data_IF_275765653811
#
_entry.id   IF_275765653811
#
_cell.length_a   1.000
_cell.length_b   1.000
_cell.length_c   1.000
_cell.angle_alpha   90.00
_cell.angle_beta   90.00
_cell.angle_gamma   90.00
#
_symmetry.space_group_name_H-M   'P 1'
#
loop_
_entity.id
_entity.type
_entity.pdbx_description
1 polymer ?
#
# COMPACT_ATOMS: atom_id res chain seq x y z
N UNK A 1 16.34 0.42 44.03
CA UNK A 1 16.86 -0.61 44.81
C UNK A 1 17.26 -1.41 43.06
N UNK A 2 18.26 -2.57 42.94
CA UNK A 2 18.31 -3.16 42.31
C UNK A 2 17.19 -4.47 42.24
N UNK A 3 16.38 -4.29 41.27
CA UNK A 3 15.45 -5.93 41.05
C UNK A 3 16.36 -6.87 40.34
N UNK A 4 15.82 -7.86 41.54
CA UNK A 4 16.63 -9.20 41.10
C UNK A 4 16.56 -9.83 39.84
N UNK A 5 17.25 -10.42 39.40
CA UNK A 5 17.88 -10.66 37.43
C UNK A 5 16.43 -11.33 37.19
N UNK A 6 15.75 -12.41 37.92
CA UNK A 6 14.47 -12.86 37.25
C UNK A 6 13.31 -11.87 37.40
N UNK A 7 13.33 -10.78 37.95
CA UNK A 7 11.75 -10.01 37.73
C UNK A 7 12.54 -9.32 36.94
N UNK A 8 13.97 -8.91 36.17
CA UNK A 8 14.19 -7.77 34.94
C UNK A 8 13.73 -8.27 34.24
N UNK A 9 13.63 -9.35 33.66
CA UNK A 9 13.34 -10.22 32.15
C UNK A 9 11.60 -9.74 32.31
N UNK A 10 10.60 -10.23 33.73
CA UNK A 10 9.44 -9.55 33.78
C UNK A 10 8.62 -8.13 33.29
N UNK A 11 9.97 -7.34 34.21
CA UNK A 11 9.75 -6.25 33.59
C UNK A 11 10.03 -4.97 32.07
N UNK A 12 11.24 -5.70 31.61
CA UNK A 12 11.80 -5.00 30.14
C UNK A 12 10.66 -5.86 29.43
N UNK A 13 10.26 -7.31 29.65
CA UNK A 13 9.26 -7.92 28.76
C UNK A 13 8.09 -7.86 28.32
N UNK A 14 7.47 -7.56 29.85
CA UNK A 14 5.61 -7.37 29.91
C UNK A 14 5.42 -5.77 30.25
N UNK A 15 6.16 -5.59 31.21
CA UNK A 15 5.63 -3.89 32.17
C UNK A 15 6.13 -2.89 30.85
N UNK A 16 7.22 -2.65 30.51
CA UNK A 16 7.67 -2.01 29.53
C UNK A 16 7.15 -2.22 28.19
N UNK A 17 6.72 -3.00 27.55
CA UNK A 17 5.92 -3.07 26.24
C UNK A 17 4.12 -2.96 26.59
N UNK A 18 3.71 -3.75 27.74
CA UNK A 18 2.54 -3.49 28.39
C UNK A 18 2.09 -1.57 28.73
N UNK A 19 3.00 -0.74 29.72
CA UNK A 19 3.12 0.79 29.48
C UNK A 19 2.92 1.33 28.27
N UNK A 20 3.98 0.88 27.61
CA UNK A 20 3.89 1.70 26.19
C UNK A 20 2.95 1.01 25.47
N UNK A 21 2.59 0.15 25.35
CA UNK A 21 0.92 -0.14 24.38
C UNK A 21 -0.21 0.91 25.22
N UNK A 22 -0.41 1.09 26.47
CA UNK A 22 -1.02 1.50 27.40
C UNK A 22 -1.20 2.95 26.99
N UNK A 23 0.13 4.16 27.10
CA UNK A 23 0.09 4.68 26.91
C UNK A 23 0.11 5.12 25.01
N UNK A 24 0.42 3.94 24.08
CA UNK A 24 0.45 4.63 22.86
C UNK A 24 -1.29 4.51 22.51
N UNK A 25 -2.34 3.89 23.17
CA UNK A 25 -3.14 3.83 23.68
C UNK A 25 -4.39 4.49 24.06
N UNK A 26 -3.50 5.72 25.37
CA UNK A 26 -3.92 6.50 25.24
C UNK A 26 -3.70 8.00 24.87
N UNK A 27 -2.88 7.96 24.49
CA UNK A 27 -2.19 8.53 23.03
C UNK A 27 -3.25 8.57 22.16
N UNK A 28 -3.64 7.50 21.62
CA UNK A 28 -4.12 7.29 20.33
C UNK A 28 -5.79 7.91 20.28
N UNK A 29 -6.83 7.20 21.46
CA UNK A 29 -8.07 7.68 22.16
C UNK A 29 -7.84 9.26 22.45
N UNK A 30 -7.05 9.67 23.49
CA UNK A 30 -7.67 11.21 23.47
C UNK A 30 -7.00 12.29 23.30
N UNK A 31 -6.04 11.61 21.97
CA UNK A 31 -5.43 12.87 21.13
C UNK A 31 -6.01 12.56 19.68
N UNK A 32 -5.15 11.42 19.31
CA UNK A 32 -5.51 10.72 17.82
C UNK A 32 -6.99 10.92 17.59
N UNK A 33 -7.73 10.11 18.47
CA UNK A 33 -9.09 9.76 17.86
C UNK A 33 -9.88 10.94 17.63
N UNK A 34 -9.70 11.67 18.64
CA UNK A 34 -10.35 13.05 18.06
C UNK A 34 -9.70 14.07 17.24
N UNK A 35 -8.77 13.97 16.70
CA UNK A 35 -8.25 14.36 15.51
C UNK A 35 -9.09 13.87 14.38
N UNK A 36 -9.33 12.19 14.60
CA UNK A 36 -9.87 11.42 13.52
C UNK A 36 -11.12 11.76 13.56
N UNK A 37 -11.62 11.96 14.34
CA UNK A 37 -13.06 11.56 14.56
C UNK A 37 -13.29 12.77 14.13
N UNK A 38 -13.24 14.40 14.72
CA UNK A 38 -13.04 15.89 13.91
C UNK A 38 -12.78 16.04 12.27
N UNK A 39 -11.83 15.02 11.65
CA UNK A 39 -11.74 15.08 10.20
C UNK A 39 -12.54 13.64 9.80
N UNK A 40 -13.29 13.10 10.29
CA UNK A 40 -14.72 12.37 9.83
C UNK A 40 -15.43 12.80 9.98
N UNK A 41 -16.00 13.48 10.54
CA UNK A 41 -16.99 14.91 10.57
C UNK A 41 -16.67 16.07 9.99
N UNK A 42 -15.91 16.34 9.58
CA UNK A 42 -15.46 17.25 8.43
C UNK A 42 -15.59 16.77 7.31
N UNK A 43 -15.13 15.27 7.04
CA UNK A 43 -15.78 14.64 5.75
C UNK A 43 -17.45 14.05 5.69
N UNK A 44 -17.85 13.77 6.61
CA UNK A 44 -19.07 13.78 6.67
C UNK A 44 -19.91 14.71 6.83
N UNK A 45 -19.85 15.88 7.24
CA UNK A 45 -20.69 16.90 6.63
C UNK A 45 -20.49 17.01 5.57
N UNK A 46 -19.81 17.26 4.33
CA UNK A 46 -20.01 17.27 2.77
C UNK A 46 -20.94 16.42 2.69
N UNK A 47 -20.28 15.36 2.93
CA UNK A 47 -20.37 13.82 2.35
C UNK A 47 -22.05 13.43 2.75
N UNK A 48 -22.74 13.46 3.66
CA UNK A 48 -23.93 13.64 4.10
C UNK A 48 -24.83 14.69 3.04
N UNK A 49 -24.61 15.39 2.32
CA UNK A 49 -25.36 16.32 1.48
C UNK A 49 -25.36 15.72 0.43
N UNK A 50 -24.48 14.48 -0.47
CA UNK A 50 -24.05 13.97 -1.46
C UNK A 50 -24.90 13.01 -1.38
N UNK A 51 -26.54 12.94 -1.25
CA UNK A 51 -27.10 11.85 -1.64
C UNK A 51 -27.54 11.80 -3.12
N UNK A 52 -26.86 10.47 -3.28
CA UNK A 52 -27.03 9.63 -4.64
C UNK A 52 -26.03 10.09 -5.54
N UNK A 53 -25.73 10.57 -5.74
CA UNK A 53 -24.68 11.96 -7.14
C UNK A 53 -23.31 11.29 -6.61
N UNK A 54 -22.93 11.34 -5.91
CA UNK A 54 -21.31 11.46 -5.62
C UNK A 54 -20.52 9.96 -5.05
N UNK A 55 -21.04 9.61 -4.50
CA UNK A 55 -20.69 7.89 -4.37
C UNK A 55 -19.52 7.73 -5.35
N UNK A 56 -19.18 8.15 -6.63
CA UNK A 56 -18.39 7.57 -7.67
C UNK A 56 -17.05 8.65 -7.07
N UNK A 57 -17.43 10.17 -6.78
CA UNK A 57 -16.35 10.70 -6.30
C UNK A 57 -15.66 10.36 -4.87
N UNK A 58 -16.76 10.04 -4.44
CA UNK A 58 -15.64 9.22 -3.06
C UNK A 58 -15.03 8.29 -3.20
N UNK A 59 -15.44 7.39 -3.93
CA UNK A 59 -14.64 5.67 -4.71
C UNK A 59 -12.99 6.56 -5.16
N UNK A 60 -13.61 7.05 -6.06
CA UNK A 60 -12.16 8.28 -6.60
C UNK A 60 -11.05 8.59 -5.71
N UNK A 61 -11.49 9.20 -4.61
CA UNK A 61 -11.07 10.20 -3.73
C UNK A 61 -10.07 8.96 -2.60
N UNK A 62 -11.24 8.15 -2.34
CA UNK A 62 -10.79 7.01 -1.34
C UNK A 62 -9.54 6.23 -2.16
N UNK A 63 -9.65 5.83 -3.36
CA UNK A 63 -9.04 5.03 -4.33
C UNK A 63 -7.38 5.64 -4.67
N UNK A 64 -7.28 6.70 -4.75
CA UNK A 64 -6.55 8.07 -4.97
C UNK A 64 -5.83 8.22 -3.57
N UNK A 65 -5.94 8.08 -2.71
CA UNK A 65 -5.83 8.08 -1.09
C UNK A 65 -5.30 6.67 -0.95
N UNK A 66 -5.63 5.68 -1.03
CA UNK A 66 -5.09 4.31 -0.79
C UNK A 66 -3.73 4.14 -1.65
N UNK A 67 -3.81 4.80 -2.90
CA UNK A 67 -2.70 4.41 -3.44
C UNK A 67 -1.14 5.76 -3.59
N UNK A 68 -1.58 6.66 -2.49
CA UNK A 68 -0.90 7.55 -2.74
C UNK A 68 0.19 7.31 -1.87
N UNK A 69 0.39 6.55 -0.96
CA UNK A 69 1.65 6.01 -0.35
C UNK A 69 2.17 4.12 0.05
N UNK A 70 1.65 4.10 -0.90
CA UNK A 70 1.87 2.77 -1.49
C UNK A 70 1.53 1.64 -0.02
N UNK A 71 1.01 2.02 0.89
CA UNK A 71 0.45 1.12 2.10
C UNK A 71 1.18 2.21 3.11
N UNK A 72 1.44 3.34 3.19
CA UNK A 72 1.74 4.07 4.33
C UNK A 72 0.59 4.70 4.98
N UNK A 73 0.89 6.02 6.12
CA UNK A 73 -0.53 5.98 6.89
C UNK A 73 -1.80 6.38 6.06
N UNK A 74 -1.37 7.07 4.85
CA UNK A 74 -2.75 7.48 4.09
C UNK A 74 -3.36 5.84 3.46
N UNK A 75 -2.73 5.01 3.18
CA UNK A 75 -3.48 3.96 2.66
C UNK A 75 -3.96 3.72 3.97
N UNK A 76 -3.41 3.07 5.16
CA UNK A 76 -4.10 2.65 6.03
C UNK A 76 -5.54 3.20 6.69
N UNK A 77 -5.23 4.75 6.81
CA UNK A 77 -5.49 5.58 7.29
C UNK A 77 -7.59 5.57 6.63
N UNK A 78 -7.25 5.60 4.78
CA UNK A 78 -8.43 4.80 4.08
C UNK A 78 -8.82 3.82 4.62
N UNK A 79 -8.36 2.73 4.77
CA UNK A 79 -8.12 1.24 5.17
C UNK A 79 -9.05 1.24 6.74
N UNK A 80 -8.52 1.81 7.61
CA UNK A 80 -9.46 2.11 8.49
C UNK A 80 -10.41 2.59 8.76
N UNK A 81 -11.01 3.62 7.82
CA UNK A 81 -12.15 4.22 7.68
C UNK A 81 -13.40 3.12 7.37
N UNK A 82 -12.41 2.39 6.08
CA UNK A 82 -13.72 1.52 5.79
C UNK A 82 -13.64 0.50 6.68
N UNK A 83 -12.42 -0.27 7.50
CA UNK A 83 -13.02 -1.38 8.61
C UNK A 83 -13.73 -0.75 9.75
N UNK A 84 -13.78 0.37 10.26
CA UNK A 84 -15.10 1.31 11.15
C UNK A 84 -16.10 1.02 10.28
N UNK A 85 -16.62 1.42 8.85
CA UNK A 85 -18.30 1.27 8.47
C UNK A 85 -18.21 0.23 8.61
N UNK A 86 -17.23 -0.94 8.30
CA UNK A 86 -17.87 -2.48 8.06
C UNK A 86 -18.44 -3.40 9.26
N UNK A 87 -17.26 -2.66 10.39
CA UNK A 87 -17.59 -2.96 11.81
C UNK A 87 -19.04 -3.00 12.91
N UNK A 88 -19.59 -1.97 12.14
CA UNK A 88 -20.82 -2.01 12.67
C UNK A 88 -22.22 -3.20 12.66
N UNK A 89 -22.89 -3.46 14.18
CA UNK A 89 -23.82 -4.58 13.51
C UNK A 89 -24.55 -4.95 12.80
N UNK A 90 -24.55 -3.52 11.50
CA UNK A 90 -25.84 -3.95 10.18
C UNK A 90 -25.01 -2.70 9.34
N UNK A 91 -24.02 -3.14 8.93
CA UNK A 91 -23.09 -2.01 7.94
C UNK A 91 -24.16 -2.03 6.68
N UNK A 92 -23.88 -0.61 6.12
CA UNK A 92 -24.61 -0.48 4.86
C UNK A 92 -24.30 -0.34 3.59
N UNK A 93 -25.01 -0.36 2.69
CA UNK A 93 -24.41 -1.11 1.42
C UNK A 93 -23.12 0.07 1.32
N UNK A 94 -23.41 1.01 1.43
CA UNK A 94 -22.43 2.14 1.18
C UNK A 94 -21.01 1.63 2.10
N UNK A 95 -21.07 1.46 3.52
CA UNK A 95 -20.07 0.95 4.30
C UNK A 95 -19.32 -0.16 3.61
N UNK A 96 -19.59 -1.26 3.07
CA UNK A 96 -19.61 -2.49 1.91
C UNK A 96 -18.98 -1.52 0.81
N UNK A 97 -19.52 -0.67 0.39
CA UNK A 97 -18.84 0.26 -1.37
C UNK A 97 -17.73 0.56 -0.82
N UNK A 98 -17.51 1.56 0.20
CA UNK A 98 -16.55 1.88 0.68
C UNK A 98 -15.11 0.57 0.83
N UNK A 99 -15.62 -0.35 1.53
CA UNK A 99 -14.68 -0.85 1.90
C UNK A 99 -14.01 -1.60 0.71
N UNK A 100 -14.83 -2.31 -0.04
CA UNK A 100 -14.48 -2.64 -1.91
C UNK A 100 -13.63 -1.87 -2.42
N UNK A 101 -13.88 -0.71 -2.52
CA UNK A 101 -13.55 0.41 -3.46
C UNK A 101 -11.34 0.73 -2.41
N UNK A 102 -11.40 0.58 -1.48
CA UNK A 102 -9.91 0.96 -0.49
C UNK A 102 -9.63 -0.95 -0.93
N UNK A 103 -9.71 -1.70 -1.17
CA UNK A 103 -9.21 -3.16 -1.09
C UNK A 103 -8.92 -3.49 -2.47
N UNK A 104 -10.07 -2.76 -3.31
CA UNK A 104 -9.63 -3.35 -4.75
C UNK A 104 -8.28 -2.11 -5.53
N UNK A 105 -8.56 -1.20 -4.81
CA UNK A 105 -7.64 0.18 -5.28
C UNK A 105 -5.95 -0.29 -4.55
N UNK A 106 -6.20 -0.92 -3.50
CA UNK A 106 -4.89 -1.41 -2.80
C UNK A 106 -4.14 -2.60 -3.63
N UNK A 107 -4.84 -3.60 -4.37
CA UNK A 107 -4.22 -4.46 -5.62
C UNK A 107 -3.20 -3.38 -6.84
N UNK A 108 -3.82 -3.03 -7.08
CA UNK A 108 -3.79 -1.75 -8.45
C UNK A 108 -2.22 -1.25 -8.69
N UNK A 109 -1.38 -0.52 -7.50
CA UNK A 109 0.17 -0.02 -7.41
C UNK A 109 1.39 -1.32 -7.99
N UNK A 110 1.04 -2.67 -7.56
CA UNK A 110 1.96 -3.82 -7.77
C UNK A 110 1.32 -4.22 -9.22
N UNK A 111 0.14 -4.66 -9.15
CA UNK A 111 -0.55 -5.07 -10.52
C UNK A 111 0.42 -4.21 -11.76
N UNK A 112 0.28 -2.71 -11.50
CA UNK A 112 0.40 -2.01 -12.83
C UNK A 112 1.52 -1.69 -13.08
N UNK A 113 2.35 -1.64 -11.87
CA UNK A 113 3.70 -1.69 -12.31
C UNK A 113 4.76 -2.87 -12.54
N UNK A 114 4.37 -4.20 -12.34
CA UNK A 114 4.26 -5.52 -12.91
C UNK A 114 4.09 -5.50 -14.19
N UNK A 115 2.61 -5.29 -14.73
CA UNK A 115 2.71 -4.84 -16.23
C UNK A 115 3.26 -4.14 -17.08
N UNK A 116 3.68 -3.04 -16.77
CA UNK A 116 4.38 -1.53 -17.31
C UNK A 116 5.59 -2.36 -17.28
N UNK A 117 6.31 -2.76 -16.28
CA UNK A 117 7.64 -4.01 -16.67
C UNK A 117 7.91 -4.80 -17.54
N UNK A 118 6.50 -5.38 -17.65
CA UNK A 118 6.50 -6.86 -18.55
C UNK A 118 6.11 -6.31 -19.99
N UNK A 119 5.47 -5.08 -20.25
CA UNK A 119 5.18 -4.59 -21.21
C UNK A 119 6.12 -3.64 -21.91
N UNK A 120 7.32 -2.93 -20.69
CA UNK A 120 8.14 -2.35 -21.44
C UNK A 120 9.71 -2.25 -20.96
N UNK A 121 10.19 -3.38 -20.97
CA UNK A 121 11.58 -3.57 -20.32
C UNK A 121 12.11 -2.82 -19.88
N UNK A 122 12.64 -1.76 -21.46
CA UNK A 122 13.62 -1.33 -21.83
C UNK A 122 13.54 0.23 -20.85
N UNK A 123 12.64 0.61 -20.28
CA UNK A 123 12.34 1.31 -19.23
C UNK A 123 12.58 1.60 -17.67
N UNK A 124 12.70 -0.05 -17.54
CA UNK A 124 12.85 -0.40 -16.19
C UNK A 124 14.31 -1.32 -16.04
N UNK A 125 15.00 -0.66 -15.08
CA UNK A 125 16.09 -1.23 -14.41
C UNK A 125 16.22 -2.63 -14.63
N UNK A 126 17.56 -3.43 -14.63
CA UNK A 126 17.19 -4.93 -14.65
C UNK A 126 16.80 -5.58 -12.98
N UNK A 127 17.37 -4.59 -11.90
CA UNK A 127 16.49 -5.22 -10.75
C UNK A 127 15.24 -5.08 -10.58
N UNK A 128 14.36 -3.91 -11.24
CA UNK A 128 13.21 -3.38 -11.37
C UNK A 128 12.16 -4.68 -12.30
N UNK A 129 12.90 -5.44 -13.42
CA UNK A 129 12.61 -6.42 -14.45
C UNK A 129 12.35 -8.12 -13.80
N UNK A 130 13.77 -8.13 -12.78
CA UNK A 130 13.57 -8.94 -12.12
C UNK A 130 12.08 -9.19 -10.72
N UNK A 131 12.81 -8.22 -10.13
CA UNK A 131 11.24 -8.02 -9.31
C UNK A 131 9.59 -7.85 -9.76
N UNK A 132 9.87 -7.19 -11.15
CA UNK A 132 8.51 -7.82 -11.51
C UNK A 132 7.68 -9.03 -12.17
N UNK A 133 8.83 -9.76 -12.23
CA UNK A 133 8.38 -11.31 -12.20
C UNK A 133 7.74 -12.24 -11.31
N UNK A 134 7.69 -11.18 -9.71
CA UNK A 134 7.34 -11.55 -8.80
C UNK A 134 6.14 -10.56 -8.04
N UNK A 135 6.27 -9.46 -8.39
CA UNK A 135 5.82 -8.28 -7.87
C UNK A 135 3.94 -8.29 -8.49
N UNK A 136 3.64 -8.72 -9.51
CA UNK A 136 2.30 -9.23 -9.91
C UNK A 136 1.85 -10.55 -8.52
N UNK A 137 2.41 -10.90 -7.97
CA UNK A 137 1.80 -11.91 -6.56
C UNK A 137 1.15 -10.64 -5.25
N UNK A 138 2.03 -10.48 -5.27
CA UNK A 138 1.96 -9.44 -3.98
C UNK A 138 0.97 -8.38 -4.70
N UNK A 139 1.12 -7.41 -5.58
CA UNK A 139 -0.67 -7.01 -5.92
C UNK A 139 -1.82 -8.13 -5.90
N UNK A 140 -1.58 -9.25 -6.35
CA UNK A 140 -2.68 -10.38 -6.72
C UNK A 140 -2.94 -10.50 -4.99
N UNK A 141 -1.95 -10.38 -4.32
CA UNK A 141 -2.45 -10.35 -2.63
C UNK A 141 -2.72 -9.24 -2.04
N UNK A 142 -3.24 -8.08 -2.79
CA UNK A 142 -3.08 -6.64 -2.45
C UNK A 142 -2.08 -6.42 -1.12
N UNK A 143 -1.39 -6.57 -1.54
CA UNK A 143 -0.02 -6.38 -0.74
C UNK A 143 0.55 -4.62 -2.02
N UNK A 144 0.07 -3.65 -1.40
CA UNK A 144 0.34 -2.35 -1.87
C UNK A 144 1.77 -2.22 -1.73
N UNK A 145 2.99 -2.81 -0.92
CA UNK A 145 4.06 -2.38 -1.06
C UNK A 145 4.91 -3.20 -1.53
N UNK A 146 4.39 -3.56 -2.79
CA UNK A 146 4.81 -4.40 -3.74
C UNK A 146 5.62 -3.43 -4.69
N UNK A 147 5.14 -2.26 -4.59
CA UNK A 147 5.29 -1.16 -5.40
C UNK A 147 6.43 -0.61 -5.37
N UNK A 148 6.57 -0.58 -3.69
CA UNK A 148 8.32 0.22 -3.01
C UNK A 148 9.45 0.00 -4.13
N UNK A 149 9.23 -0.95 -4.68
CA UNK A 149 11.12 -0.91 -5.10
C UNK A 149 11.29 -0.26 -6.58
N UNK A 150 9.92 0.01 -7.25
CA UNK A 150 10.11 0.69 -8.15
C UNK A 150 9.71 1.89 -8.04
N UNK A 151 9.03 2.64 -6.84
CA UNK A 151 9.17 4.07 -6.27
C UNK A 151 10.42 4.46 -6.04
N UNK A 152 11.33 3.81 -5.44
CA UNK A 152 12.46 4.38 -4.98
C UNK A 152 13.47 4.78 -6.36
N UNK A 153 13.67 4.14 -7.46
CA UNK A 153 13.64 4.06 -8.71
C UNK A 153 13.17 5.73 -9.09
N UNK A 154 11.95 5.90 -9.14
CA UNK A 154 11.60 7.26 -9.62
C UNK A 154 10.10 7.82 -8.91
N UNK A 155 9.69 7.85 -8.18
CA UNK A 155 8.71 8.13 -7.03
C UNK A 155 7.72 9.60 -7.64
N UNK A 156 8.01 10.21 -8.40
CA UNK A 156 7.48 11.48 -9.23
C UNK A 156 7.11 10.78 -10.38
N UNK A 157 7.20 9.69 -11.15
CA UNK A 157 6.89 8.73 -12.14
C UNK A 157 6.08 7.52 -11.88
N UNK A 158 6.02 6.99 -10.61
CA UNK A 158 5.74 6.24 -9.85
C UNK A 158 4.11 6.63 -9.06
N UNK A 159 4.67 7.54 -7.88
CA UNK A 159 2.85 7.77 -7.25
C UNK A 159 2.23 8.32 -7.82
N UNK A 160 2.19 9.48 -8.98
CA UNK A 160 1.18 9.57 -9.99
C UNK A 160 0.40 8.71 -10.57
N UNK A 161 1.08 7.60 -11.30
CA UNK A 161 0.27 6.44 -11.84
C UNK A 161 -0.29 5.75 -11.08
N UNK A 162 0.39 5.34 -9.93
CA UNK A 162 -0.27 4.41 -9.16
C UNK A 162 -1.63 4.75 -8.39
N UNK A 163 -1.64 6.46 -8.06
CA UNK A 163 -2.48 7.52 -7.75
C UNK A 163 -3.74 7.10 -8.82
N UNK A 164 -3.21 7.57 -10.00
CA UNK A 164 -3.99 7.26 -11.55
C UNK A 164 -5.22 6.26 -10.91
N UNK A 165 -4.44 5.38 -11.20
CA UNK A 165 -4.85 3.61 -11.16
C UNK A 165 -5.81 3.62 -10.24
N UNK A 166 -5.50 4.04 -9.30
CA UNK A 166 -6.11 3.64 -7.46
C UNK A 166 -7.65 4.11 -7.37
N UNK A 167 -7.27 5.43 -8.36
CA UNK A 167 -8.62 6.78 -8.09
C UNK A 167 -9.63 6.16 -9.29
N UNK A 168 -9.68 5.65 -10.51
CA UNK A 168 -10.03 4.59 -11.26
C UNK A 168 -10.79 3.55 -10.63
N UNK A 169 -9.72 2.54 -10.45
CA UNK A 169 -10.41 1.33 -9.53
C UNK A 169 -11.33 1.94 -8.42
N UNK A 170 -11.47 2.69 -7.36
CA UNK A 170 -11.85 3.17 -6.45
C UNK A 170 -13.25 3.92 -7.26
N UNK A 171 -13.55 4.34 -8.34
CA UNK A 171 -14.34 5.24 -8.80
C UNK A 171 -14.87 4.53 -9.57
N UNK A 172 -14.76 3.12 -10.23
CA UNK A 172 -15.54 2.02 -10.85
C UNK A 172 -16.02 0.82 -10.16
N UNK A 173 -15.40 0.68 -8.80
CA UNK A 173 -15.74 -0.21 -7.58
C UNK A 173 -17.04 0.23 -7.50
N UNK A 174 -16.98 1.50 -6.79
CA UNK A 174 -18.65 2.07 -6.55
C UNK A 174 -19.36 2.16 -7.67
N UNK A 175 -19.56 2.64 -8.48
CA UNK A 175 -20.28 2.63 -9.87
C UNK A 175 -20.76 1.29 -10.12
N UNK A 176 -19.90 0.64 -10.22
CA UNK A 176 -20.27 -0.70 -10.30
C UNK A 176 -21.10 -1.51 -9.41
N UNK A 177 -21.08 -1.28 -8.27
CA UNK A 177 -21.90 -1.21 -6.99
C UNK A 177 -20.96 -2.68 -6.34
N UNK A 178 -19.48 -2.42 -6.07
CA UNK A 178 -18.90 -3.65 -5.71
C UNK A 178 -19.24 -3.52 -3.86
N UNK A 179 -19.27 -4.74 -3.58
CA UNK A 179 -19.77 -4.48 -2.05
C UNK A 179 -18.31 -5.64 -1.67
N UNK A 180 -18.16 -5.67 -0.60
CA UNK A 180 -17.12 -6.61 0.95
C UNK A 180 -17.47 -6.37 2.00
N UNK A 181 -17.53 -6.90 3.04
CA UNK A 181 -17.78 -7.04 4.72
C UNK A 181 -15.69 -7.07 5.22
N UNK A 182 -15.33 -7.68 4.09
CA UNK A 182 -14.10 -8.17 5.21
C UNK A 182 -13.00 -7.05 4.69
N UNK A 183 -12.04 -6.84 5.30
CA UNK A 183 -10.89 -5.52 4.90
C UNK A 183 -9.65 -6.38 4.56
N UNK A 184 -9.85 -7.29 3.90
CA UNK A 184 -8.60 -7.91 2.57
C UNK A 184 -8.92 -7.98 1.74
N UNK A 185 -8.34 -8.15 0.46
CA UNK A 185 -8.46 -8.41 -0.67
C UNK A 185 -7.66 -9.43 -1.15
N UNK A 186 -7.19 -9.03 -2.58
CA UNK A 186 -6.70 -10.29 -3.39
C UNK A 186 -7.29 -11.37 -4.12
N UNK A 187 -7.01 -11.47 -5.12
CA UNK A 187 -7.43 -12.76 -6.35
C UNK A 187 -7.87 -14.30 -5.76
N UNK A 188 -7.26 -14.41 -4.09
CA UNK A 188 -7.62 -15.34 -3.53
C UNK A 188 -9.09 -14.53 -2.67
N UNK A 189 -9.31 -13.84 -3.06
CA UNK A 189 -10.58 -13.58 -1.37
C UNK A 189 -12.13 -12.91 -2.74
N UNK A 190 -11.49 -12.71 -4.11
CA UNK A 190 -12.77 -12.13 -4.98
C UNK A 190 -14.15 -12.59 -4.83
N UNK A 191 -13.98 -13.82 -4.50
CA UNK A 191 -15.71 -14.95 -4.26
C UNK A 191 -16.61 -14.11 -3.12
N UNK A 192 -16.15 -13.76 -2.44
CA UNK A 192 -16.40 -12.72 -0.97
C UNK A 192 -17.34 -11.38 -1.37
N UNK A 193 -16.47 -11.10 -2.24
CA UNK A 193 -17.23 -9.78 -3.01
C UNK A 193 -18.77 -9.73 -3.48
N UNK A 194 -19.57 -9.11 -3.32
CA UNK A 194 -21.10 -9.25 -3.78
C UNK A 194 -20.95 -8.97 -5.24
N UNK A 195 -19.82 -8.61 -5.58
CA UNK A 195 -19.74 -8.49 -7.25
C UNK A 195 -18.44 -8.72 -7.87
N UNK A 196 -18.39 -10.22 -7.75
CA UNK A 196 -16.48 -10.96 -7.94
C UNK A 196 -15.82 -10.23 -9.76
N UNK A 197 -16.42 -10.40 -10.57
CA UNK A 197 -16.22 -10.23 -11.72
C UNK A 197 -15.92 -9.08 -12.12
N UNK A 198 -16.73 -7.92 -11.87
CA UNK A 198 -17.09 -6.10 -11.39
C UNK A 198 -15.82 -6.00 -10.96
N UNK A 199 -15.66 -6.35 -10.20
CA UNK A 199 -14.60 -5.76 -8.83
C UNK A 199 -12.74 -6.22 -9.34
N UNK A 200 -12.95 -7.77 -10.68
CA UNK A 200 -11.57 -8.05 -11.45
C UNK A 200 -11.47 -6.87 -12.87
N UNK A 201 -12.86 -6.73 -13.20
CA UNK A 201 -12.58 -5.40 -13.93
C UNK A 201 -12.17 -4.61 -13.93
N UNK A 202 -12.43 -3.73 -12.75
CA UNK A 202 -12.27 -2.58 -11.62
C UNK A 202 -10.67 -2.03 -11.56
N UNK A 203 -10.10 -3.29 -11.42
CA UNK A 203 -8.90 -3.88 -10.66
C UNK A 203 -7.98 -3.92 -11.68
N UNK A 204 -8.89 -4.51 -13.33
CA UNK A 204 -7.87 -4.73 -14.59
C UNK A 204 -7.60 -3.19 -15.36
N UNK A 205 -8.57 -2.48 -15.07
CA UNK A 205 -8.53 -1.12 -15.57
C UNK A 205 -7.66 0.17 -14.68
N UNK A 206 -7.48 -0.09 -13.66
CA UNK A 206 -6.84 0.49 -13.15
C UNK A 206 -5.08 0.15 -13.11
N UNK A 207 -4.99 -1.27 -13.13
CA UNK A 207 -4.01 -1.45 -13.75
C UNK A 207 -3.64 -1.02 -14.72
N UNK A 208 -4.06 -1.21 -16.07
CA UNK A 208 -3.95 -0.31 -17.06
C UNK A 208 -3.76 0.83 -17.05
N UNK A 209 -4.10 1.89 -16.27
CA UNK A 209 -4.19 2.81 -16.25
C UNK A 209 -2.62 3.23 -15.58
N UNK A 210 -2.47 2.36 -14.41
CA UNK A 210 -0.92 2.64 -13.81
C UNK A 210 0.29 2.04 -14.65
N UNK A 211 0.00 1.42 -15.53
CA UNK A 211 0.68 0.44 -16.28
C UNK A 211 0.58 1.94 -17.64
N UNK A 212 -0.01 2.28 -18.29
CA UNK A 212 -0.05 3.37 -19.02
C UNK A 212 0.00 4.64 -18.45
N UNK A 213 0.12 5.00 -17.54
CA UNK A 213 0.69 6.30 -17.05
C UNK A 213 1.83 6.43 -16.10
N UNK A 214 2.65 5.03 -15.99
CA UNK A 214 4.07 4.86 -15.31
C UNK A 214 4.92 5.11 -16.78
N UNK A 215 4.15 4.13 -17.93
CA UNK A 215 5.37 4.01 -19.39
C UNK A 215 5.21 5.34 -19.65
N UNK A 216 4.12 6.47 -20.02
CA UNK A 216 3.91 7.56 -20.63
C UNK A 216 4.52 8.50 -19.65
N UNK A 217 5.45 8.75 -18.14
CA UNK A 217 5.53 9.73 -17.55
C UNK A 217 7.61 8.97 -17.63
N UNK A 218 7.75 7.80 -18.05
CA UNK A 218 9.27 7.39 -18.05
C UNK A 218 9.54 7.54 -19.43
N UNK A 219 8.23 7.86 -20.48
CA UNK A 219 8.80 8.07 -21.97
C UNK A 219 8.97 9.75 -22.04
N UNK A 220 8.30 10.55 -21.54
CA UNK A 220 9.05 11.26 -21.60
C UNK A 220 10.49 12.27 -20.62
N UNK A 221 11.09 11.62 -20.19
CA UNK A 221 12.09 11.84 -19.72
C UNK A 221 13.38 11.31 -20.25
N UNK A 222 13.17 10.77 -21.60
CA UNK A 222 14.55 10.60 -22.74
C UNK A 222 15.33 9.54 -22.42
N UNK A 223 15.47 9.21 -21.41
CA UNK A 223 16.65 8.57 -20.80
C UNK A 223 16.12 6.60 -20.57
N UNK A 224 16.16 5.42 -21.68
CA UNK A 224 16.55 4.21 -20.71
C UNK A 224 16.82 3.98 -19.56
N UNK A 225 16.59 3.28 -18.61
CA UNK A 225 17.23 3.20 -17.42
C UNK A 225 18.52 2.62 -17.43
N UNK A 226 19.35 3.36 -17.31
CA UNK A 226 20.63 2.69 -17.13
C UNK A 226 20.88 2.29 -15.43
N UNK A 227 21.08 1.25 -15.14
CA UNK A 227 21.74 0.44 -13.83
C UNK A 227 22.40 1.28 -13.01
N UNK A 228 21.95 1.93 -11.82
CA UNK A 228 22.48 2.55 -10.94
C UNK A 228 22.46 1.44 -9.75
N UNK A 229 23.56 0.81 -9.93
CA UNK A 229 24.03 -0.39 -9.10
C UNK A 229 24.32 0.48 -7.46
N UNK A 230 23.86 0.15 -6.95
CA UNK A 230 24.67 -0.14 -5.48
C UNK A 230 25.95 -0.01 -5.05
N UNK A 231 26.81 0.91 -5.00
CA UNK A 231 27.99 0.87 -4.94
C UNK A 231 28.46 -0.12 -4.26
N UNK A 232 28.92 -1.17 -4.69
CA UNK A 232 29.61 -2.62 -3.62
C UNK A 232 30.15 -1.86 -3.38
N UNK A 233 30.87 -2.01 -1.99
CA UNK A 233 31.82 -1.59 -1.53
C UNK A 233 32.85 -2.35 -1.29
N UNK A 234 33.75 -2.72 -2.19
CA UNK A 234 34.47 -4.06 -2.79
C UNK A 234 35.63 -4.19 -1.89
N UNK A 235 35.35 -5.43 -0.51
CA UNK A 235 36.20 -5.53 0.21
C UNK A 235 37.94 -4.78 -0.21
N UNK A 236 38.21 -3.98 0.48
CA UNK A 236 39.70 -3.76 0.46
C UNK A 236 40.28 -4.77 0.38
N UNK A 237 41.38 -5.62 -0.51
CA UNK A 237 42.24 -6.78 -0.53
C UNK A 237 43.27 -6.32 0.34
N UNK A 238 43.44 -6.57 1.55
CA UNK A 238 44.52 -6.19 2.92
C UNK A 238 44.91 -7.15 2.17
N UNK A 239 45.69 -7.49 1.82
CA UNK A 239 47.19 -8.33 1.37
C UNK A 239 48.08 -8.48 2.63
N UNK A 240 48.18 -9.19 3.47
CA UNK A 240 48.68 -9.42 4.87
C UNK A 240 49.37 -10.77 4.39
N UNK A 241 50.87 -11.39 3.59
CA UNK A 241 51.27 -12.33 3.53
C UNK A 241 51.98 -12.44 4.58
N UNK A 242 51.44 -13.59 5.65
CA UNK A 242 51.80 -13.97 7.15
C UNK A 242 52.42 -14.88 6.74
N UNK A 243 54.20 -14.58 6.49
CA UNK A 243 55.29 -15.24 6.19
C UNK A 243 55.46 -16.61 7.90
N UNK A 244 55.12 -17.71 7.62
CA UNK A 244 54.98 -18.77 8.56
C UNK A 244 57.05 -18.97 8.96
N UNK A 245 57.30 -18.36 9.90
CA UNK A 245 58.76 -18.25 10.03
C UNK A 245 58.66 -19.76 11.22
N UNK A 246 59.19 -21.00 10.41
CA UNK A 246 59.68 -22.25 11.35
C UNK A 246 61.08 -21.77 11.77
N UNK A 247 60.62 -22.71 13.36
CA UNK A 247 61.56 -22.08 14.28
C UNK A 247 61.62 -23.68 14.34
N UNK A 248 63.05 -24.15 14.57
CA UNK A 248 63.38 -25.35 14.92
C UNK A 248 63.43 -25.98 16.18
#
# INVERSE_FOLDING_TARGET
MPVPSALRTVVTGLLVPLAAAAFAGYVMIGFVGEQLGSFQDWLNGPLTRLEFHDSVLLGLVLGLLTCSDLGGALGRTALGFGVVGVGTAHPSTLNMTIMAAVVAAGMVPALGLSLATAVRRSRFTPAEREYGKVAWLLGAASVPEGAIPYAIGGPLRVLPATMAGGAVTGALTVALGGTTAFPYGGLLTVGQFGRPLLLVAAVAVGTLITAGTVLALKSLGGKKAQAQAPAAERPKKTGARTKVRLVG
#
